data_IF_599072187242
#
_entry.id   IF_599072187242
#
_cell.length_a   1.000
_cell.length_b   1.000
_cell.length_c   1.000
_cell.angle_alpha   90.00
_cell.angle_beta   90.00
_cell.angle_gamma   90.00
#
_symmetry.space_group_name_H-M   'P 1'
#
loop_
_entity.id
_entity.type
_entity.pdbx_description
1 polymer ?
#
# COMPACT_ATOMS: atom_id res chain seq x y z
N UNK A 1 -2.17 15.81 -11.09
CA UNK A 1 -2.77 16.18 -12.67
C UNK A 1 -2.59 14.69 -12.97
N UNK A 2 -1.59 13.70 -13.19
CA UNK A 2 -1.78 12.44 -13.14
C UNK A 2 -2.54 11.34 -12.99
N UNK A 3 -2.99 11.73 -11.70
CA UNK A 3 -4.03 10.70 -11.33
C UNK A 3 -5.22 10.72 -12.19
N UNK A 4 -5.54 12.37 -12.27
CA UNK A 4 -7.30 11.96 -12.92
C UNK A 4 -6.65 11.72 -14.05
N UNK A 5 -6.01 11.46 -15.25
CA UNK A 5 -5.50 11.37 -16.13
C UNK A 5 -5.73 9.72 -16.41
N UNK A 6 -5.21 8.75 -15.33
CA UNK A 6 -4.68 7.18 -15.05
C UNK A 6 -6.17 6.78 -14.87
N UNK A 7 -7.16 7.79 -13.79
CA UNK A 7 -8.03 7.24 -13.50
C UNK A 7 -9.51 7.78 -14.20
N UNK A 8 -9.21 8.73 -15.34
CA UNK A 8 -10.71 8.59 -16.35
C UNK A 8 -10.66 7.77 -16.94
N UNK A 9 -12.06 7.52 -17.32
CA UNK A 9 -12.62 6.82 -18.40
C UNK A 9 -12.78 7.54 -19.50
N UNK A 10 -12.48 8.23 -20.01
CA UNK A 10 -12.89 9.30 -21.33
C UNK A 10 -11.18 8.85 -21.56
N UNK A 11 -10.12 8.64 -20.76
CA UNK A 11 -8.29 8.67 -21.86
C UNK A 11 -8.68 6.83 -22.21
N UNK A 12 -7.80 6.64 -23.25
CA UNK A 12 -7.66 5.41 -23.82
C UNK A 12 -6.37 4.59 -22.89
N UNK A 13 -7.05 3.30 -23.16
CA UNK A 13 -6.00 2.26 -22.07
C UNK A 13 -4.23 2.92 -22.00
N UNK A 14 -3.09 3.31 -23.25
CA UNK A 14 -2.23 3.63 -23.63
C UNK A 14 -2.20 4.89 -22.38
N UNK A 15 -3.02 6.10 -23.12
CA UNK A 15 -2.27 7.41 -22.37
C UNK A 15 -2.77 7.25 -20.66
N UNK A 16 -3.70 6.28 -20.09
CA UNK A 16 -4.09 5.63 -18.77
C UNK A 16 -2.51 5.54 -18.11
N UNK A 17 -1.98 4.14 -18.68
CA UNK A 17 -1.15 3.72 -18.90
C UNK A 17 0.04 4.92 -18.83
N UNK A 18 0.39 5.58 -19.47
CA UNK A 18 2.08 6.58 -18.89
C UNK A 18 1.46 7.57 -17.95
N UNK A 19 -0.05 7.72 -18.04
CA UNK A 19 -0.33 8.57 -16.51
C UNK A 19 0.02 8.25 -15.26
N UNK A 20 -0.22 6.97 -14.89
CA UNK A 20 -0.25 5.89 -13.58
C UNK A 20 1.79 6.13 -13.66
N UNK A 21 2.16 4.98 -14.90
CA UNK A 21 3.62 5.11 -15.03
C UNK A 21 4.40 6.71 -14.49
N UNK A 22 3.83 7.39 -14.91
CA UNK A 22 4.78 9.20 -15.03
C UNK A 22 4.16 9.51 -13.02
N UNK A 23 3.05 8.82 -12.88
CA UNK A 23 2.96 9.32 -11.32
C UNK A 23 3.96 7.87 -10.14
N UNK A 24 4.15 7.16 -10.82
CA UNK A 24 4.59 6.23 -10.05
C UNK A 24 6.25 6.53 -9.92
N UNK A 25 6.97 7.13 -11.26
CA UNK A 25 8.00 7.89 -11.34
C UNK A 25 8.02 8.77 -10.30
N UNK A 26 7.25 9.67 -10.22
CA UNK A 26 7.29 10.73 -9.69
C UNK A 26 7.34 10.23 -7.37
N UNK A 27 6.44 9.03 -7.52
CA UNK A 27 6.39 9.23 -5.91
C UNK A 27 7.78 8.16 -5.71
N UNK A 28 8.16 7.56 -6.50
CA UNK A 28 9.29 7.13 -5.98
C UNK A 28 10.63 7.55 -6.04
N UNK A 29 10.70 8.60 -6.78
CA UNK A 29 11.50 9.88 -6.33
C UNK A 29 11.21 10.83 -5.63
N UNK A 30 10.37 10.22 -4.49
CA UNK A 30 9.67 11.14 -3.04
C UNK A 30 9.94 10.32 -2.18
N UNK A 31 10.53 9.17 -2.60
CA UNK A 31 10.54 7.52 -1.60
C UNK A 31 9.64 7.22 -1.29
N UNK A 32 8.45 6.97 -1.77
CA UNK A 32 6.74 6.88 -1.32
C UNK A 32 7.31 5.47 -2.71
N UNK A 33 7.93 4.77 -2.07
CA UNK A 33 8.16 3.10 -3.16
C UNK A 33 6.98 2.27 -3.08
N UNK A 34 6.23 2.37 -1.91
CA UNK A 34 5.06 0.89 -1.83
C UNK A 34 3.93 1.70 -2.81
N UNK A 35 3.77 2.92 -3.31
CA UNK A 35 2.38 3.85 -3.45
C UNK A 35 3.38 3.68 -5.52
N UNK A 36 4.50 3.95 -5.46
CA UNK A 36 5.25 4.27 -6.86
C UNK A 36 5.21 2.56 -7.03
N UNK A 37 4.91 1.66 -6.49
CA UNK A 37 4.95 -0.34 -6.93
C UNK A 37 3.23 0.16 -7.26
N UNK A 38 2.60 0.45 -6.57
CA UNK A 38 1.06 0.16 -7.13
C UNK A 38 0.57 0.70 -8.22
N UNK A 39 1.18 1.99 -8.39
CA UNK A 39 0.52 2.78 -9.86
C UNK A 39 1.54 2.38 -11.10
N UNK A 40 2.71 1.82 -10.81
CA UNK A 40 3.89 0.96 -11.78
C UNK A 40 2.37 -0.36 -12.45
N UNK A 41 1.64 -1.60 -11.41
CA UNK A 41 1.19 -2.50 -11.73
C UNK A 41 0.06 -2.11 -12.55
N UNK A 42 -0.87 -0.20 -11.72
CA UNK A 42 -2.15 -0.22 -12.63
C UNK A 42 -1.47 0.21 -14.03
N UNK A 43 -0.18 0.85 -14.25
CA UNK A 43 -0.01 0.97 -15.44
C UNK A 43 -0.01 -0.26 -16.68
N UNK A 44 0.56 -1.43 -15.80
CA UNK A 44 0.08 -2.65 -16.68
C UNK A 44 -0.74 -3.20 -16.73
N UNK A 45 -1.88 -2.93 -15.72
CA UNK A 45 -3.20 -3.54 -15.94
C UNK A 45 -3.82 -2.28 -16.90
N UNK A 46 -3.51 -0.69 -16.83
CA UNK A 46 -4.12 -0.15 -18.20
C UNK A 46 -3.75 -0.39 -19.73
N UNK A 47 -2.39 -0.77 -19.36
CA UNK A 47 -1.93 -1.31 -20.83
C UNK A 47 -0.61 -2.17 -20.37
N UNK A 48 -1.10 -3.61 -20.82
CA UNK A 48 -0.10 -4.95 -20.08
C UNK A 48 0.84 -4.73 -21.55
N UNK A 49 0.88 -3.82 -22.49
CA UNK A 49 2.39 -3.77 -23.23
C UNK A 49 3.68 -2.87 -22.27
N UNK A 50 2.64 -2.07 -21.65
CA UNK A 50 4.07 -1.16 -20.85
C UNK A 50 5.25 -1.40 -20.55
N UNK A 51 6.28 -2.03 -21.51
CA UNK A 51 7.26 -2.45 -20.50
C UNK A 51 7.87 -1.67 -20.14
N UNK A 52 8.13 -0.21 -20.14
CA UNK A 52 8.87 0.66 -19.59
C UNK A 52 8.01 1.09 -18.00
N UNK A 53 6.79 -0.19 -17.52
CA UNK A 53 6.22 0.07 -16.43
C UNK A 53 6.82 -1.15 -15.47
N UNK A 54 6.98 -2.26 -16.20
CA UNK A 54 7.64 -3.58 -16.16
C UNK A 54 9.05 -3.02 -15.76
N UNK A 55 10.11 -2.43 -16.27
CA UNK A 55 11.56 -2.10 -16.18
C UNK A 55 11.75 -1.09 -14.73
N UNK A 56 10.70 -0.32 -14.91
CA UNK A 56 10.65 1.04 -13.67
C UNK A 56 10.40 0.14 -12.50
N UNK A 57 9.39 -0.96 -12.27
CA UNK A 57 8.99 -2.17 -11.29
C UNK A 57 10.27 -2.60 -11.00
N UNK A 58 11.12 -3.52 -11.92
CA UNK A 58 12.53 -4.28 -11.92
C UNK A 58 13.61 -3.48 -10.88
N UNK A 59 13.37 -2.05 -11.65
CA UNK A 59 14.41 -1.17 -11.20
C UNK A 59 13.97 -0.74 -9.21
N UNK A 60 13.07 -0.46 -9.33
CA UNK A 60 12.51 -0.32 -8.02
C UNK A 60 12.69 -0.98 -6.73
N UNK A 61 12.60 -2.83 -7.25
CA UNK A 61 12.79 -3.85 -6.36
C UNK A 61 14.28 -4.11 -6.45
N UNK A 62 14.90 -3.61 -7.38
CA UNK A 62 16.37 -4.31 -7.16
C UNK A 62 17.11 -2.75 -6.68
N UNK A 63 16.29 -1.89 -6.37
CA UNK A 63 16.87 -0.69 -5.26
C UNK A 63 16.76 -1.21 -3.80
N UNK A 64 15.53 -2.03 -3.76
CA UNK A 64 14.95 -2.13 -2.35
C UNK A 64 15.94 -3.57 -1.73
N UNK A 65 16.44 -4.62 -2.94
CA UNK A 65 17.66 -5.66 -2.71
C UNK A 65 18.44 -5.11 -2.05
N UNK A 66 19.29 -3.87 -3.11
CA UNK A 66 20.82 -3.17 -2.71
C UNK A 66 20.23 -2.55 -0.78
N UNK A 67 19.13 -2.28 -0.72
CA UNK A 67 19.03 -1.47 0.68
C UNK A 67 18.62 -2.39 1.91
N UNK A 68 18.86 -3.51 1.27
CA UNK A 68 19.12 -5.14 2.66
C UNK A 68 17.62 -5.24 3.14
N UNK A 69 17.12 -4.16 3.22
CA UNK A 69 15.10 -4.42 4.00
C UNK A 69 14.02 -5.19 3.47
N UNK A 70 13.45 -5.93 4.57
CA UNK A 70 12.39 -6.39 3.98
C UNK A 70 12.92 -8.06 3.68
N UNK A 71 11.96 -8.75 2.97
CA UNK A 71 12.29 -10.29 2.60
C UNK A 71 12.99 -10.34 1.37
N UNK A 72 14.52 -9.97 1.12
CA UNK A 72 15.21 -9.80 0.20
C UNK A 72 15.13 -10.93 -0.80
N UNK A 73 15.09 -12.05 -0.74
CA UNK A 73 14.34 -13.13 -1.33
C UNK A 73 13.61 -13.20 -2.25
N UNK A 74 12.40 -13.09 -1.40
CA UNK A 74 11.12 -13.12 -2.11
C UNK A 74 11.21 -11.72 -3.37
N UNK A 75 11.83 -10.58 -2.86
CA UNK A 75 11.99 -9.35 -3.47
C UNK A 75 12.56 -9.75 -4.34
N UNK A 76 13.41 -10.64 -4.60
CA UNK A 76 14.45 -11.01 -6.28
C UNK A 76 13.70 -11.60 -6.93
N UNK A 77 12.70 -12.36 -6.06
CA UNK A 77 12.10 -13.49 -7.39
C UNK A 77 10.99 -12.38 -7.80
N UNK A 78 10.41 -11.64 -7.54
CA UNK A 78 9.58 -10.56 -7.88
C UNK A 78 10.37 -9.64 -9.14
N UNK A 79 11.23 -9.63 -8.55
CA UNK A 79 12.74 -8.79 -9.31
C UNK A 79 12.74 -9.27 -10.38
N UNK A 80 13.24 -10.41 -10.45
CA UNK A 80 13.38 -11.26 -12.05
C UNK A 80 12.03 -11.49 -12.75
N UNK A 81 10.74 -11.59 -12.09
CA UNK A 81 9.42 -11.87 -12.57
C UNK A 81 9.08 -10.30 -13.62
N UNK A 82 9.43 -9.09 -12.63
CA UNK A 82 9.73 -8.02 -14.01
C UNK A 82 10.87 -7.87 -14.73
N UNK A 83 12.23 -8.23 -14.81
CA UNK A 83 12.91 -8.27 -15.69
C UNK A 83 12.38 -8.58 -16.88
N UNK A 84 12.49 -10.36 -16.63
CA UNK A 84 11.74 -11.01 -17.87
C UNK A 84 10.54 -10.49 -18.79
N UNK A 85 9.83 -9.67 -17.49
CA UNK A 85 8.57 -9.05 -18.31
C UNK A 85 9.07 -7.54 -19.44
N UNK A 86 9.93 -6.98 -18.53
CA UNK A 86 10.35 -5.83 -19.26
C UNK A 86 11.24 -6.34 -20.18
N UNK A 87 12.34 -6.88 -20.33
CA UNK A 87 12.53 -7.87 -22.26
C UNK A 87 11.89 -8.26 -22.68
N UNK A 88 10.45 -9.08 -22.27
CA UNK A 88 9.82 -9.59 -23.63
C UNK A 88 8.77 -8.15 -24.06
N UNK A 89 8.36 -7.34 -23.30
CA UNK A 89 8.11 -5.98 -23.76
C UNK A 89 8.62 -4.99 -24.22
N UNK A 90 9.66 -5.05 -24.59
CA UNK A 90 10.75 -4.05 -25.47
C UNK A 90 10.00 -3.07 -26.05
N UNK A 91 9.53 -2.98 -27.40
CA UNK A 91 8.58 -2.68 -28.18
C UNK A 91 7.62 -1.92 -27.41
N UNK A 92 6.97 -2.28 -26.54
CA UNK A 92 6.51 -1.38 -25.87
C UNK A 92 7.20 -0.32 -24.88
N UNK A 93 8.25 -0.61 -24.56
CA UNK A 93 9.21 0.09 -24.04
C UNK A 93 9.89 0.98 -25.02
N UNK A 94 9.84 0.95 -26.15
CA UNK A 94 10.36 1.81 -27.28
C UNK A 94 9.00 2.90 -27.50
N UNK A 95 7.94 2.58 -27.64
CA UNK A 95 7.04 3.27 -27.90
C UNK A 95 6.54 4.27 -26.39
N UNK A 96 6.81 4.06 -25.47
CA UNK A 96 6.59 4.60 -23.95
C UNK A 96 7.66 5.70 -23.57
N UNK A 97 8.50 5.09 -24.00
CA UNK A 97 10.12 5.43 -23.26
C UNK A 97 11.10 5.70 -24.44
N UNK A 98 11.21 4.97 -25.29
CA UNK A 98 11.91 5.61 -26.29
C UNK A 98 13.35 3.95 -26.13
N UNK A 99 14.10 3.94 -27.63
CA UNK A 99 14.93 2.69 -27.62
C UNK A 99 16.03 2.99 -26.22
N UNK A 100 16.63 4.21 -25.55
CA UNK A 100 17.69 3.92 -24.95
C UNK A 100 17.05 3.71 -23.50
N UNK A 101 15.55 3.58 -22.85
CA UNK A 101 15.41 3.54 -21.76
C UNK A 101 14.80 1.41 -22.62
N UNK A 102 14.68 1.43 -23.41
CA UNK A 102 14.76 -0.45 -23.99
C UNK A 102 15.71 -0.93 -23.83
N UNK A 103 16.76 -0.28 -24.51
CA UNK A 103 18.42 -0.79 -24.05
C UNK A 103 18.45 -1.30 -22.31
N UNK A 104 18.52 -0.25 -21.71
CA UNK A 104 18.84 0.00 -19.94
C UNK A 104 18.05 -1.45 -19.50
N UNK A 105 16.56 -1.80 -20.13
CA UNK A 105 15.73 -2.59 -19.40
C UNK A 105 16.53 -4.10 -20.08
N UNK A 106 17.13 -4.01 -21.14
CA UNK A 106 17.34 -5.35 -22.04
C UNK A 106 18.66 -5.33 -21.33
N UNK A 107 19.72 -4.70 -20.47
CA UNK A 107 20.93 -5.04 -19.61
C UNK A 107 20.57 -5.27 -18.20
N UNK A 108 19.11 -5.45 -17.78
CA UNK A 108 18.83 -5.54 -16.53
C UNK A 108 19.08 -7.22 -16.18
N UNK A 109 20.17 -7.67 -15.62
CA UNK A 109 20.31 -9.11 -14.84
C UNK A 109 19.17 -9.41 -13.91
N UNK A 110 18.70 -10.91 -14.24
CA UNK A 110 17.78 -11.92 -13.44
C UNK A 110 18.93 -11.82 -12.02
N UNK A 111 18.57 -11.99 -10.84
CA UNK A 111 19.08 -12.42 -9.19
C UNK A 111 18.94 -14.43 -9.86
N UNK A 112 18.16 -15.17 -10.48
CA UNK A 112 18.22 -16.35 -10.63
C UNK A 112 17.58 -16.66 -8.82
N UNK A 113 16.95 -15.83 -8.05
CA UNK A 113 15.96 -16.12 -6.85
C UNK A 113 15.51 -17.48 -6.77
N UNK A 114 15.68 -18.01 -5.84
CA UNK A 114 14.78 -19.51 -5.02
C UNK A 114 13.62 -18.96 -4.58
N UNK A 115 13.95 -17.42 -4.45
CA UNK A 115 12.38 -16.84 -3.56
C UNK A 115 10.99 -17.39 -4.14
N UNK A 116 9.58 -17.21 -3.23
CA UNK A 116 8.77 -17.08 -3.71
C UNK A 116 7.86 -16.15 -4.50
N UNK A 117 7.08 -16.00 -5.10
CA UNK A 117 6.39 -14.75 -5.90
C UNK A 117 5.39 -14.37 -4.90
N UNK A 118 4.61 -15.17 -4.09
CA UNK A 118 3.74 -14.36 -3.29
C UNK A 118 4.35 -15.88 -2.09
N UNK A 119 3.75 -15.39 -0.45
CA UNK A 119 3.67 -16.26 0.45
C UNK A 119 2.11 -16.04 1.58
N UNK A 120 1.72 -16.60 1.88
CA UNK A 120 0.48 -17.02 3.07
C UNK A 120 -0.87 -17.33 1.90
N UNK A 121 -0.53 -17.84 0.68
CA UNK A 121 -1.76 -17.96 -0.29
C UNK A 121 -1.71 -19.73 -0.30
N UNK A 122 -1.03 -20.30 0.96
CA UNK A 122 -1.22 -21.95 0.56
C UNK A 122 -2.81 -22.80 0.65
N UNK A 123 -3.96 -21.80 1.29
CA UNK A 123 -5.50 -21.93 1.34
C UNK A 123 -5.64 -21.37 -0.01
N UNK A 124 -6.48 -22.14 -1.16
CA UNK A 124 -7.27 -21.09 -2.07
C UNK A 124 -8.62 -20.62 -1.42
N UNK A 125 -9.32 -21.89 -0.50
CA UNK A 125 -10.71 -21.28 -0.05
C UNK A 125 -10.29 -20.44 1.25
N UNK A 126 -9.53 -20.20 1.79
CA UNK A 126 -9.51 -18.72 2.96
C UNK A 126 -9.37 -17.66 2.21
N UNK A 127 -10.50 -17.20 1.61
CA UNK A 127 -11.37 -15.85 0.71
C UNK A 127 -10.73 -14.81 2.08
N UNK A 128 -10.58 -14.60 2.81
CA UNK A 128 -10.13 -13.42 3.92
C UNK A 128 -8.23 -13.39 3.54
N UNK A 129 -7.79 -14.18 3.38
CA UNK A 129 -6.63 -13.79 2.76
C UNK A 129 -6.17 -13.69 1.66
N UNK A 130 -6.93 -14.36 0.56
CA UNK A 130 -6.68 -14.29 -0.66
C UNK A 130 -7.34 -12.83 -0.82
N UNK A 131 -8.34 -12.05 -0.80
CA UNK A 131 -8.86 -11.03 -0.41
C UNK A 131 -7.97 -9.46 -0.11
N UNK A 132 -7.22 -9.92 1.48
CA UNK A 132 -5.71 -9.12 1.79
C UNK A 132 -4.65 -8.97 0.87
N UNK A 133 -4.02 -10.30 0.07
CA UNK A 133 -3.10 -10.35 -0.87
C UNK A 133 -3.71 -9.91 -2.02
N UNK A 134 -5.25 -9.86 -2.41
CA UNK A 134 -5.35 -9.14 -3.90
C UNK A 134 -5.18 -7.72 -3.51
N UNK A 135 -5.59 -7.24 -2.69
CA UNK A 135 -5.51 -5.64 -2.45
C UNK A 135 -4.64 -4.84 -1.43
N UNK A 136 -3.55 -6.30 -1.36
CA UNK A 136 -2.04 -5.64 -0.92
C UNK A 136 -2.25 -5.34 0.51
N UNK A 137 -3.57 -5.46 1.68
CA UNK A 137 -4.00 -4.70 2.90
C UNK A 137 -3.13 -5.87 3.74
N UNK A 138 -1.82 -6.36 3.71
CA UNK A 138 -1.17 -6.99 4.41
C UNK A 138 -0.23 -5.78 5.13
N UNK A 139 0.14 -6.00 6.57
CA UNK A 139 1.23 -4.89 7.31
C UNK A 139 2.57 -5.85 7.32
N UNK A 140 2.75 -5.61 6.31
CA UNK A 140 4.44 -6.35 6.01
C UNK A 140 5.35 -6.38 5.02
N UNK A 141 6.63 -6.45 5.13
CA UNK A 141 8.10 -6.11 4.31
C UNK A 141 7.77 -6.84 3.04
N UNK A 142 7.00 -7.37 2.44
CA UNK A 142 6.47 -8.09 1.42
C UNK A 142 6.23 -7.54 0.66
N UNK A 143 5.96 -7.40 -0.51
CA UNK A 143 5.99 -6.68 -2.09
C UNK A 143 4.49 -7.55 -2.28
N UNK A 144 4.37 -8.60 -2.26
CA UNK A 144 3.10 -9.64 -2.57
C UNK A 144 2.76 -10.77 -1.86
N UNK A 145 1.75 -11.03 -1.74
CA UNK A 145 0.78 -11.73 -0.82
C UNK A 145 1.06 -11.49 1.22
N UNK A 146 1.35 -11.91 1.62
CA UNK A 146 1.04 -12.19 3.15
C UNK A 146 2.66 -11.64 3.74
N UNK A 147 3.56 -12.39 2.88
CA UNK A 147 5.50 -12.42 3.63
C UNK A 147 4.91 -13.71 4.44
N UNK A 148 4.59 -14.49 4.93
CA UNK A 148 4.76 -15.61 5.76
C UNK A 148 3.81 -17.00 5.05
N UNK A 149 3.57 -17.78 5.83
CA UNK A 149 2.77 -18.95 5.82
C UNK A 149 2.38 -19.40 7.28
N UNK A 150 3.14 -17.72 8.11
CA UNK A 150 2.60 -18.21 9.71
C UNK A 150 1.18 -17.74 9.92
N UNK A 151 0.68 -18.12 10.74
CA UNK A 151 -0.59 -17.30 10.84
C UNK A 151 -0.55 -16.31 11.26
N UNK A 152 0.41 -15.95 12.35
CA UNK A 152 0.69 -13.98 12.26
C UNK A 152 1.45 -13.43 11.08
N UNK A 153 0.92 -13.43 10.20
CA UNK A 153 1.44 -12.67 8.99
C UNK A 153 1.42 -11.31 8.81
N UNK A 154 0.57 -10.15 9.76
CA UNK A 154 0.93 -9.01 9.49
C UNK A 154 2.10 -8.61 10.64
N UNK A 155 3.54 -9.20 9.84
CA UNK A 155 4.60 -8.97 10.39
C UNK A 155 5.40 -7.44 10.71
N UNK A 156 4.98 -6.35 10.15
CA UNK A 156 5.58 -4.99 10.11
C UNK A 156 6.05 -4.95 11.74
N UNK A 157 7.25 -4.50 12.24
CA UNK A 157 7.37 -4.23 13.05
C UNK A 157 8.95 -3.18 13.01
N UNK A 158 8.89 -1.88 14.21
CA UNK A 158 10.29 -1.88 14.64
C UNK A 158 12.01 -2.72 14.68
N UNK A 159 12.28 -3.21 13.53
CA UNK A 159 13.27 -4.01 14.03
C UNK A 159 14.47 -3.55 14.05
N UNK A 160 14.77 -1.97 14.36
CA UNK A 160 16.10 -1.27 14.58
C UNK A 160 16.18 0.00 15.47
N UNK A 161 16.42 -0.34 16.99
CA UNK A 161 16.50 0.83 17.87
C UNK A 161 17.67 1.60 17.94
N UNK A 162 17.86 2.89 17.72
CA UNK A 162 19.07 3.39 18.26
C UNK A 162 18.65 4.17 19.49
N UNK A 163 19.30 3.92 20.72
CA UNK A 163 19.22 4.78 21.69
C UNK A 163 20.29 5.26 22.36
N UNK A 164 20.48 6.55 23.68
CA UNK A 164 21.66 7.15 23.90
C UNK A 164 21.81 6.78 25.17
N UNK A 165 21.14 5.69 25.81
CA UNK A 165 20.92 5.28 26.52
C UNK A 165 20.33 3.95 27.20
N UNK A 166 20.81 3.07 27.85
CA UNK A 166 20.45 1.70 28.31
C UNK A 166 19.11 1.66 28.71
N UNK A 167 18.70 2.88 29.54
CA UNK A 167 17.67 2.79 30.56
C UNK A 167 16.10 3.62 29.35
N UNK A 168 16.31 3.83 28.21
CA UNK A 168 15.11 3.83 27.17
C UNK A 168 14.87 2.44 27.15
N UNK A 169 14.75 1.57 27.64
CA UNK A 169 14.70 0.44 27.38
C UNK A 169 13.51 -0.22 26.53
N UNK A 170 12.48 0.18 26.38
CA UNK A 170 11.41 0.40 25.55
C UNK A 170 10.66 1.83 25.41
N UNK A 171 11.19 2.44 24.16
CA UNK A 171 10.55 3.49 23.83
C UNK A 171 8.80 3.75 23.21
N UNK A 172 8.06 4.47 24.02
CA UNK A 172 6.63 4.66 23.77
C UNK A 172 6.13 4.16 22.41
N UNK A 173 6.96 4.83 20.98
CA UNK A 173 6.89 4.18 19.98
C UNK A 173 6.19 2.58 19.55
N UNK A 174 6.83 1.80 20.35
CA UNK A 174 6.60 0.38 20.43
C UNK A 174 5.13 0.16 20.49
N UNK A 175 5.07 0.62 21.57
CA UNK A 175 3.83 0.40 22.29
C UNK A 175 2.33 0.73 21.40
N UNK A 176 3.03 2.51 20.86
CA UNK A 176 1.99 3.07 19.96
C UNK A 176 1.62 2.38 18.80
N UNK A 177 3.33 1.94 18.27
CA UNK A 177 2.82 1.01 16.96
C UNK A 177 2.02 0.06 17.13
N UNK A 178 2.19 -0.63 18.14
CA UNK A 178 1.07 -2.16 18.08
C UNK A 178 -0.50 -1.43 18.09
N UNK A 179 -0.88 -0.34 18.73
CA UNK A 179 -1.86 -0.10 19.00
C UNK A 179 -2.57 0.34 17.33
N UNK A 180 -1.58 0.91 16.35
CA UNK A 180 -2.13 1.22 15.06
C UNK A 180 -1.41 -0.11 14.38
N UNK A 181 -0.90 -1.18 14.58
CA UNK A 181 -1.58 -1.98 13.83
C UNK A 181 -2.92 -2.95 14.54
N UNK A 182 -2.99 -3.11 15.82
CA UNK A 182 -4.14 -3.44 15.91
C UNK A 182 -5.48 -2.81 15.29
N UNK A 183 -5.44 -1.94 15.64
CA UNK A 183 -6.65 -0.71 14.92
C UNK A 183 -6.97 -1.01 13.31
N UNK A 184 -5.96 -1.44 13.03
CA UNK A 184 -5.83 -1.21 11.25
C UNK A 184 -6.08 -2.73 11.13
N UNK A 185 -6.07 -3.85 11.50
CA UNK A 185 -6.05 -5.07 11.80
C UNK A 185 -7.75 -5.38 11.73
N UNK A 186 -8.74 -4.83 13.15
CA UNK A 186 -9.88 -4.59 12.91
C UNK A 186 -10.41 -3.67 11.96
N UNK A 187 -10.20 -2.34 11.23
CA UNK A 187 -10.54 -1.62 10.44
C UNK A 187 -10.48 -2.72 8.72
N UNK A 188 -9.33 -3.47 8.57
CA UNK A 188 -9.47 -4.33 7.50
C UNK A 188 -10.79 -5.75 7.66
N UNK A 189 -10.50 -6.09 8.71
CA UNK A 189 -11.50 -7.54 8.69
C UNK A 189 -12.69 -6.53 9.16
N UNK A 190 -13.48 -5.50 9.28
CA UNK A 190 -14.97 -5.33 9.26
C UNK A 190 -14.90 -4.85 7.38
N UNK A 191 -13.98 -3.82 7.24
CA UNK A 191 -13.81 -3.72 5.48
C UNK A 191 -14.10 -4.93 4.71
N UNK A 192 -13.39 -6.28 5.06
CA UNK A 192 -13.90 -7.71 4.57
C UNK A 192 -15.43 -7.91 4.82
N UNK A 193 -15.47 -8.48 5.98
CA UNK A 193 -16.88 -8.32 6.04
C UNK A 193 -18.04 -7.53 5.51
N UNK A 194 -18.00 -6.58 5.54
CA UNK A 194 -18.87 -5.48 5.02
C UNK A 194 -18.88 -5.94 3.46
N UNK A 195 -17.51 -5.56 2.98
CA UNK A 195 -17.19 -6.23 1.71
C UNK A 195 -18.14 -7.31 0.72
N UNK A 196 -17.96 -8.38 1.67
CA UNK A 196 -18.68 -9.77 1.52
C UNK A 196 -20.08 -9.87 1.36
N UNK A 197 -20.69 -9.11 2.35
CA UNK A 197 -21.81 -9.23 2.40
C UNK A 197 -22.65 -8.45 1.48
N UNK A 198 -22.05 -7.10 1.31
CA UNK A 198 -21.93 -6.20 -0.07
C UNK A 198 -22.49 -6.46 -1.06
N UNK A 199 -20.98 -7.99 -1.32
CA UNK A 199 -21.41 -8.34 -2.39
C UNK A 199 -22.52 -9.23 -3.36
N UNK A 200 -22.62 -10.38 -1.85
CA UNK A 200 -23.89 -10.68 -2.13
C UNK A 200 -24.86 -10.25 -2.35
N UNK A 201 -25.23 -9.33 -2.38
CA UNK A 201 -26.68 -8.32 -2.33
C UNK A 201 -27.02 -7.15 -1.45
N UNK A 202 -28.05 -6.64 -1.87
CA UNK A 202 -28.24 -5.40 -1.07
C UNK A 202 -29.60 -5.75 0.13
N UNK A 203 -29.86 -6.83 0.15
CA UNK A 203 -30.42 -7.75 0.70
C UNK A 203 -30.04 -7.62 2.25
N UNK A 204 -31.04 -7.27 3.53
CA UNK A 204 -30.37 -7.72 4.61
C UNK A 204 -29.97 -9.33 5.10
N UNK A 205 -29.15 -9.07 5.50
CA UNK A 205 -28.37 -10.44 6.32
C UNK A 205 -29.09 -11.49 7.30
N UNK A 206 -29.04 -12.99 7.28
CA UNK A 206 -29.74 -13.48 8.10
C UNK A 206 -29.23 -13.42 9.74
N UNK A 207 -28.04 -12.95 9.88
CA UNK A 207 -27.45 -12.78 10.96
C UNK A 207 -27.59 -10.96 11.58
N UNK A 208 -28.39 -10.44 10.60
CA UNK A 208 -28.76 -9.19 10.98
C UNK A 208 -29.87 -9.38 11.43
N UNK A 209 -30.05 -8.91 13.04
CA UNK A 209 -31.48 -9.11 13.71
C UNK A 209 -31.97 -7.59 13.74
N UNK A 210 -31.45 -7.29 13.11
CA UNK A 210 -31.91 -5.46 13.04
C UNK A 210 -33.53 -5.23 12.46
N UNK A 211 -34.26 -4.44 13.03
CA UNK A 211 -35.27 -4.01 11.97
C UNK A 211 -35.66 -2.62 11.69
N UNK A 212 -35.37 -2.49 10.29
CA UNK A 212 -34.98 -0.98 10.21
C UNK A 212 -36.37 -0.66 9.10
N UNK A 213 -36.60 0.64 9.50
CA UNK A 213 -38.06 0.86 8.96
C UNK A 213 -37.77 1.67 7.32
N UNK A 214 -38.22 0.95 6.38
CA UNK A 214 -38.49 1.37 4.89
C UNK A 214 -38.45 3.29 4.93
N UNK A 215 -37.66 3.99 4.55
CA UNK A 215 -37.53 5.25 4.26
C UNK A 215 -38.21 5.90 3.21
N UNK A 216 -38.15 4.88 1.75
CA UNK A 216 -38.71 5.31 0.87
C UNK A 216 -37.57 6.36 0.48
N UNK A 217 -35.88 6.56 0.65
CA UNK A 217 -35.27 7.48 0.00
C UNK A 217 -34.21 6.59 -0.37
N UNK A 218 -34.24 5.38 -0.74
CA UNK A 218 -33.12 4.23 -0.87
C UNK A 218 -31.86 4.35 -0.21
N UNK A 219 -32.00 4.71 1.25
CA UNK A 219 -31.42 4.53 1.69
C UNK A 219 -31.05 3.07 2.13
N UNK A 220 -29.63 3.09 2.53
CA UNK A 220 -29.04 1.17 2.96
C UNK A 220 -28.99 1.56 4.65
N UNK A 221 -29.52 0.18 5.11
CA UNK A 221 -29.17 0.09 5.94
C UNK A 221 -29.28 -1.76 6.55
N UNK A 222 -28.40 -1.82 7.52
CA UNK A 222 -28.41 -2.89 7.78
C UNK A 222 -26.50 -3.13 8.57
N UNK A 223 -26.04 -4.42 9.01
CA UNK A 223 -24.78 -4.61 9.66
C UNK A 223 -24.00 -4.46 8.15
N UNK A 224 -24.49 -4.80 7.70
CA UNK A 224 -22.99 -4.79 6.22
C UNK A 224 -22.70 -3.22 5.81
N UNK A 225 -23.68 -2.38 5.68
CA UNK A 225 -23.49 -0.92 5.85
C UNK A 225 -22.96 -0.51 6.56
N UNK A 226 -23.35 -0.93 7.60
CA UNK A 226 -22.49 -0.17 9.08
C UNK A 226 -21.52 -0.50 8.89
N UNK A 227 -21.15 -1.76 8.93
CA UNK A 227 -19.86 -2.78 9.02
C UNK A 227 -18.97 -1.74 8.52
N UNK A 228 -19.07 -1.36 6.82
CA UNK A 228 -18.15 -0.88 6.09
C UNK A 228 -18.02 0.94 6.28
N UNK A 229 -18.99 1.32 7.37
CA UNK A 229 -18.84 2.76 6.93
C UNK A 229 -17.73 2.77 8.35
N UNK A 230 -18.12 1.81 9.41
CA UNK A 230 -17.05 1.58 10.70
C UNK A 230 -15.70 1.51 10.68
N UNK A 231 -15.60 0.81 9.12
CA UNK A 231 -13.83 0.53 8.97
C UNK A 231 -13.68 1.65 8.01
N UNK A 232 -14.74 2.60 7.82
CA UNK A 232 -14.05 3.38 7.09
C UNK A 232 -13.28 4.53 7.73
N UNK A 233 -14.50 4.93 9.20
CA UNK A 233 -14.45 5.53 10.47
C UNK A 233 -12.62 5.26 10.87
N UNK A 234 -12.77 4.24 11.04
CA UNK A 234 -11.42 3.06 12.08
C UNK A 234 -10.36 3.67 11.20
N UNK A 235 -10.23 3.52 10.19
CA UNK A 235 -9.11 3.76 8.99
C UNK A 235 -8.63 5.19 9.33
N UNK A 236 -9.83 6.03 9.05
CA UNK A 236 -9.31 7.79 8.98
C UNK A 236 -8.93 7.52 10.87
N UNK A 237 -9.40 7.15 11.40
CA UNK A 237 -8.84 7.16 12.94
C UNK A 237 -7.42 6.50 13.34
N UNK A 238 -6.91 5.60 12.69
CA UNK A 238 -5.43 4.97 12.09
C UNK A 238 -4.24 6.18 11.62
N UNK A 239 -5.23 6.96 10.84
CA UNK A 239 -4.27 7.86 9.91
C UNK A 239 -3.97 9.09 11.27
N UNK A 240 -4.88 9.28 11.63
CA UNK A 240 -5.00 10.51 12.61
C UNK A 240 -3.82 10.24 13.45
N UNK A 241 -4.06 8.82 14.48
CA UNK A 241 -3.34 8.04 15.44
C UNK A 241 -1.62 7.98 14.69
N UNK A 242 -1.10 7.73 13.49
CA UNK A 242 -0.07 7.98 12.74
C UNK A 242 0.27 9.25 12.57
N UNK A 243 -0.86 9.98 12.90
CA UNK A 243 -0.03 11.78 13.03
C UNK A 243 0.22 12.12 13.90
N UNK A 244 -0.35 11.76 15.78
CA UNK A 244 -0.10 11.62 16.41
C UNK A 244 1.01 11.15 17.44
N UNK A 245 1.27 9.92 16.70
CA UNK A 245 2.47 9.21 16.97
C UNK A 245 3.95 10.13 16.32
N UNK A 246 3.83 10.31 15.14
CA UNK A 246 4.65 10.96 14.33
C UNK A 246 5.05 12.17 15.21
N UNK A 247 3.99 12.85 16.04
CA UNK A 247 4.20 14.23 16.55
C UNK A 247 5.06 13.78 17.67
N UNK A 248 4.62 12.71 18.20
CA UNK A 248 5.30 12.43 19.69
C UNK A 248 6.61 11.95 19.31
N UNK A 249 6.96 10.96 18.52
CA UNK A 249 7.97 10.38 17.97
C UNK A 249 9.33 11.61 17.23
N UNK A 250 8.66 12.29 16.53
CA UNK A 250 9.92 13.19 15.82
C UNK A 250 9.94 15.28 16.89
N UNK A 251 9.44 14.51 18.26
CA UNK A 251 9.22 16.07 18.95
C UNK A 251 9.03 17.00 18.87
N UNK A 252 7.95 17.19 17.36
CA UNK A 252 7.17 18.38 16.93
C UNK A 252 6.96 19.23 17.97
N UNK A 253 6.13 18.81 19.31
CA UNK A 253 5.98 19.42 20.26
C UNK A 253 3.89 20.16 20.03
N UNK A 254 3.54 19.67 18.71
CA UNK A 254 2.18 20.38 18.82
C UNK A 254 1.13 19.43 20.00
N UNK A 255 0.09 19.97 20.03
CA UNK A 255 -0.52 19.55 21.67
C UNK A 255 -1.65 18.45 21.05
N UNK A 256 -1.42 17.31 21.29
CA UNK A 256 -1.96 15.99 20.66
C UNK A 256 -3.20 16.31 20.19
N UNK A 257 -4.32 16.13 21.10
CA UNK A 257 -5.77 16.57 21.18
C UNK A 257 -6.28 17.20 19.60
N UNK A 258 -5.25 18.25 19.21
CA UNK A 258 -5.58 19.10 17.73
C UNK A 258 -4.30 18.73 16.57
N UNK A 259 -3.76 17.55 16.80
CA UNK A 259 -3.36 16.61 15.91
C UNK A 259 -4.31 15.86 15.04
N UNK A 260 -4.38 16.20 13.22
CA UNK A 260 -4.72 15.14 13.19
C UNK A 260 -4.08 14.86 11.27
N UNK A 261 -4.18 14.04 10.71
CA UNK A 261 -3.59 13.38 9.30
C UNK A 261 -3.92 14.53 9.12
N UNK A 262 -4.86 14.95 8.42
CA UNK A 262 -4.60 15.82 7.18
C UNK A 262 -3.71 17.32 7.47
N UNK A 263 -3.83 18.11 9.00
CA UNK A 263 -3.25 18.92 9.49
C UNK A 263 -1.81 18.75 10.05
N UNK A 264 -1.07 17.56 10.33
CA UNK A 264 0.02 17.13 10.28
C UNK A 264 1.26 17.59 9.57
N UNK A 265 1.11 17.34 8.47
CA UNK A 265 1.72 17.44 7.35
C UNK A 265 1.64 18.71 6.72
N UNK A 266 0.31 19.74 6.59
CA UNK A 266 0.76 21.28 6.05
C UNK A 266 0.06 21.99 6.31
N UNK A 267 0.34 23.35 6.47
CA UNK A 267 0.05 24.47 6.87
C UNK A 267 -1.25 24.68 6.34
N UNK A 268 -2.18 25.18 6.86
CA UNK A 268 -3.32 26.10 6.28
C UNK A 268 -3.59 26.53 5.38
N UNK A 269 -2.36 26.82 4.61
CA UNK A 269 -2.19 27.19 2.88
C UNK A 269 -1.91 26.33 2.16
N UNK A 270 -1.93 25.36 3.16
CA UNK A 270 -1.53 24.11 1.64
C UNK A 270 -0.03 23.27 1.62
N UNK A 271 0.64 24.76 1.82
CA UNK A 271 2.75 23.98 2.14
C UNK A 271 2.88 23.15 3.21
N UNK A 272 3.45 22.47 2.60
CA UNK A 272 4.22 21.62 3.19
C UNK A 272 5.16 22.17 4.79
N UNK A 273 4.72 21.41 5.44
CA UNK A 273 5.44 21.72 7.01
C UNK A 273 6.96 21.39 7.20
N UNK A 274 7.33 22.72 6.99
CA UNK A 274 9.36 22.33 7.16
C UNK A 274 9.22 22.08 8.42
N UNK A 275 9.04 20.65 9.53
CA UNK A 275 9.67 20.77 10.87
C UNK A 275 11.16 20.90 11.09
N UNK A 276 11.19 21.62 11.65
CA UNK A 276 12.81 21.82 12.05
C UNK A 276 12.78 20.56 13.40
N UNK A 277 13.27 19.56 12.80
CA UNK A 277 13.74 18.66 14.01
C UNK A 277 14.94 19.37 14.48
N UNK A 278 14.04 19.81 16.30
CA UNK A 278 15.51 20.12 17.03
C UNK A 278 16.12 18.38 17.59
N UNK A 279 17.42 18.53 16.85
CA UNK A 279 17.94 17.31 17.49
C UNK A 279 18.44 18.41 18.71
N UNK A 280 17.95 17.52 19.76
CA UNK A 280 18.85 17.83 21.30
C UNK A 280 19.78 16.30 21.14
#
# INVERSE_FOLDING_TARGET
MFLNVGSSRQADPHTRSAAYCNLANSLNHSGRWAEAYDFYLRALEADPTNGNAAGNLAQLLLSRIHAGVGQTGHIAAVYDKYVKMAQSLRDGTIDFAGSATANRWDGLEPTDSLGHLAHGLDDPEDEYRQWVATYRLALSPAVEGLGTEDVHWDSAAIEILYGNSPEEMSPPILAEMNVLKSDFLVSRQLAYEGYVQVFEGPQQKDDDTGYYIETLDYSLYGLQYSKLFLAQRSALDVLDKTAVVANEHFGVGDEARRVSFRKFWANKDGVVRLTSIVHE
#
